data_IF_666739086117
#
_entry.id   IF_666739086117
#
_cell.length_a   1.000
_cell.length_b   1.000
_cell.length_c   1.000
_cell.angle_alpha   90.00
_cell.angle_beta   90.00
_cell.angle_gamma   90.00
#
_symmetry.space_group_name_H-M   'P 1'
#
loop_
_entity.id
_entity.type
_entity.pdbx_description
1 polymer ?
#
# COMPACT_ATOMS: atom_id res chain seq x y z
N UNK A 1 8.97 24.86 -30.48
CA UNK A 1 8.68 23.71 -29.66
C UNK A 1 9.59 23.79 -28.67
N UNK A 2 9.01 23.72 -27.40
CA UNK A 2 10.68 23.52 -25.99
C UNK A 2 11.31 22.75 -26.82
N UNK A 3 12.73 22.98 -26.21
CA UNK A 3 13.87 22.20 -26.26
C UNK A 3 14.17 20.75 -25.18
N UNK A 4 13.66 19.84 -25.92
CA UNK A 4 14.09 18.80 -24.67
C UNK A 4 15.11 18.76 -24.03
N UNK A 5 14.78 18.92 -22.44
CA UNK A 5 16.47 19.15 -21.96
C UNK A 5 16.67 17.80 -20.89
N UNK A 6 17.54 17.00 -20.74
CA UNK A 6 17.57 15.50 -20.13
C UNK A 6 17.49 15.93 -18.76
N UNK A 7 16.79 15.27 -17.79
CA UNK A 7 16.50 15.93 -16.32
C UNK A 7 18.12 15.84 -15.62
N UNK A 8 18.89 15.42 -15.96
CA UNK A 8 20.43 15.30 -15.75
C UNK A 8 21.27 16.98 -16.06
N UNK A 9 20.72 17.37 -16.60
CA UNK A 9 21.43 18.44 -17.02
C UNK A 9 20.54 19.60 -16.80
N UNK A 10 19.27 19.25 -15.79
CA UNK A 10 18.90 20.54 -14.92
C UNK A 10 19.54 21.27 -14.09
N UNK A 11 19.57 22.49 -14.12
CA UNK A 11 19.93 23.34 -12.64
C UNK A 11 19.37 22.43 -11.37
N UNK A 12 20.20 22.57 -9.90
CA UNK A 12 19.57 22.05 -9.05
C UNK A 12 18.37 22.70 -8.64
N UNK A 13 17.96 24.07 -9.29
CA UNK A 13 16.67 24.15 -8.85
C UNK A 13 15.97 23.69 -9.31
N UNK A 14 15.53 23.57 -10.63
CA UNK A 14 14.21 23.04 -11.23
C UNK A 14 14.53 21.11 -11.31
N UNK A 15 15.41 21.07 -10.91
CA UNK A 15 15.31 19.20 -10.39
C UNK A 15 14.55 19.19 -9.04
N UNK A 16 14.57 20.62 -8.09
CA UNK A 16 14.16 20.28 -6.61
C UNK A 16 12.49 20.45 -7.13
N UNK A 17 12.20 21.85 -8.07
CA UNK A 17 10.80 21.40 -8.44
C UNK A 17 10.12 20.46 -8.91
N UNK A 18 10.95 19.70 -9.77
CA UNK A 18 9.95 18.73 -10.63
C UNK A 18 9.90 17.63 -9.99
N UNK A 19 10.85 17.22 -8.70
CA UNK A 19 10.85 16.56 -7.85
C UNK A 19 9.97 16.99 -6.52
N UNK A 20 9.64 17.59 -6.93
CA UNK A 20 8.61 18.06 -5.92
C UNK A 20 7.21 17.73 -5.93
N UNK A 21 7.03 18.69 -7.55
CA UNK A 21 5.84 17.72 -7.70
C UNK A 21 5.51 15.96 -8.09
N UNK A 22 6.47 15.73 -8.36
CA UNK A 22 6.44 14.05 -8.95
C UNK A 22 6.28 13.56 -7.18
N UNK A 23 6.87 14.01 -6.04
CA UNK A 23 6.44 13.63 -4.97
C UNK A 23 5.15 14.14 -4.12
N UNK A 24 4.83 14.61 -4.53
CA UNK A 24 3.50 15.36 -4.13
C UNK A 24 2.35 14.45 -3.70
N UNK A 25 2.02 13.01 -4.26
CA UNK A 25 1.11 12.32 -4.38
C UNK A 25 1.89 10.85 -4.33
N UNK A 26 1.45 9.98 -3.81
CA UNK A 26 2.38 8.59 -3.83
C UNK A 26 1.52 7.50 -5.08
N UNK A 27 1.24 8.16 -6.21
CA UNK A 27 0.78 7.97 -7.41
C UNK A 27 -0.31 7.41 -7.38
N UNK A 28 -0.87 5.96 -7.53
CA UNK A 28 -1.76 4.81 -7.55
C UNK A 28 -1.95 4.68 -6.09
N UNK A 29 -0.79 4.49 -5.31
CA UNK A 29 -0.85 4.20 -3.90
C UNK A 29 -1.16 4.93 -2.80
N UNK A 30 -2.26 4.84 -2.65
CA UNK A 30 -2.10 5.85 -0.81
C UNK A 30 -1.57 4.93 0.49
N UNK A 31 -1.29 5.03 1.14
CA UNK A 31 -0.38 4.25 1.76
C UNK A 31 -1.66 3.69 3.34
N UNK A 32 -2.79 5.00 3.20
CA UNK A 32 -4.03 4.81 3.84
C UNK A 32 -4.31 3.80 3.47
N UNK A 33 -4.89 3.20 2.25
CA UNK A 33 -5.90 2.09 1.55
C UNK A 33 -5.09 0.59 1.43
N UNK A 34 -3.87 1.00 2.03
CA UNK A 34 -2.79 -0.34 1.70
C UNK A 34 -2.87 -0.95 3.33
N UNK A 35 -3.40 0.04 4.07
CA UNK A 35 -2.87 -0.41 5.60
C UNK A 35 -3.37 -1.65 5.88
N UNK A 36 -2.98 -2.70 6.55
CA UNK A 36 -3.42 -3.99 6.71
C UNK A 36 -4.39 -3.64 8.08
N UNK A 37 -5.31 -4.35 8.17
CA UNK A 37 -6.39 -4.57 9.42
C UNK A 37 -5.69 -4.51 10.52
N UNK A 38 -5.54 -3.87 12.17
CA UNK A 38 -5.00 -4.07 12.76
C UNK A 38 -5.14 -5.68 14.03
N UNK A 39 -3.90 -6.27 13.66
CA UNK A 39 -4.29 -7.93 13.92
C UNK A 39 -4.47 -7.83 15.88
N UNK A 40 -4.37 -6.74 16.34
CA UNK A 40 -4.97 -7.10 17.69
C UNK A 40 -6.15 -6.62 18.03
N UNK A 41 -6.93 -5.68 16.71
CA UNK A 41 -8.53 -5.41 16.96
C UNK A 41 -9.44 -6.91 17.58
N UNK A 42 -10.33 -6.60 18.39
CA UNK A 42 -11.32 -7.45 18.64
C UNK A 42 -11.91 -7.63 17.82
N UNK A 43 -12.26 -8.91 16.99
CA UNK A 43 -12.90 -9.31 16.05
C UNK A 43 -14.08 -10.39 16.27
N UNK A 44 -14.85 -10.31 16.93
CA UNK A 44 -16.20 -11.44 17.28
C UNK A 44 -16.06 -12.72 15.67
N UNK A 45 -15.82 -11.79 14.74
CA UNK A 45 -16.32 -13.22 13.67
C UNK A 45 -14.99 -14.03 13.76
N UNK A 46 -13.78 -13.55 13.77
CA UNK A 46 -12.55 -14.39 14.19
C UNK A 46 -12.38 -15.88 15.36
N UNK A 47 -13.32 -15.33 16.56
CA UNK A 47 -13.47 -15.85 17.56
C UNK A 47 -14.46 -16.88 16.87
N UNK A 48 -13.17 -18.09 17.57
CA UNK A 48 -13.68 -19.73 17.18
C UNK A 48 -14.64 -19.81 17.91
N UNK A 49 -16.27 -20.13 16.86
CA UNK A 49 -17.09 -20.74 17.59
C UNK A 49 -16.79 -22.04 18.31
N UNK A 50 -17.24 -22.13 19.63
CA UNK A 50 -17.04 -23.59 20.67
C UNK A 50 -18.02 -24.06 20.18
N UNK A 51 -17.93 -24.78 19.55
CA UNK A 51 -19.01 -26.33 19.47
C UNK A 51 -18.77 -26.94 17.95
N UNK A 52 -17.88 -26.04 16.71
CA UNK A 52 -17.98 -26.89 15.98
C UNK A 52 -16.12 -27.74 15.83
N UNK A 53 -16.24 -28.49 16.22
CA UNK A 53 -15.21 -29.54 15.66
C UNK A 53 -15.31 -30.17 14.34
N UNK A 54 -14.22 -29.80 13.65
CA UNK A 54 -14.07 -30.18 12.13
C UNK A 54 -14.38 -31.86 12.39
N UNK A 55 -15.26 -32.28 11.67
CA UNK A 55 -15.21 -34.01 11.11
C UNK A 55 -14.52 -34.19 10.42
N UNK A 56 -13.39 -34.64 10.92
CA UNK A 56 -12.44 -34.87 10.49
C UNK A 56 -12.78 -36.94 9.82
N UNK A 57 -13.47 -36.58 8.80
CA UNK A 57 -13.85 -38.44 8.12
C UNK A 57 -12.18 -38.24 7.75
N UNK A 58 -12.18 -39.14 8.18
CA UNK A 58 -10.53 -39.94 7.90
C UNK A 58 -11.60 -41.16 7.16
N UNK A 59 -11.48 -41.10 5.69
CA UNK A 59 -11.90 -42.04 5.07
C UNK A 59 -10.85 -43.47 5.33
N UNK A 60 -11.43 -44.56 5.56
CA UNK A 60 -10.58 -45.67 5.66
C UNK A 60 -10.62 -46.48 4.20
#
# INVERSE_FOLDING_TARGET
MEKFIPFEKLSKKQKRQLNAVRRKDWGVISPVTRRPENPKAYNRKKARKWGEQPTITVSF
#
